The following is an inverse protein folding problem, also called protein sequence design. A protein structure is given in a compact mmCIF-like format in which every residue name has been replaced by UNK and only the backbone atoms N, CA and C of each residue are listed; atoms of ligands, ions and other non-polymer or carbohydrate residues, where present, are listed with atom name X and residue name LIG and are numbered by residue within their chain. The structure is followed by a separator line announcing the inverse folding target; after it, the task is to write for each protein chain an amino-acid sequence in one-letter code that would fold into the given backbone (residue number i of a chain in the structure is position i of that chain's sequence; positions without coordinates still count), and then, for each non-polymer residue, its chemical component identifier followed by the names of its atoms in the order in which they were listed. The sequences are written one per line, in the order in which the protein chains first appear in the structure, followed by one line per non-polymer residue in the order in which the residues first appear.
data_IF_981179557685
#
_entry.id   IF_981179557685
#
_cell.length_a   1.000
_cell.length_b   1.000
_cell.length_c   1.000
_cell.angle_alpha   90.00
_cell.angle_beta   90.00
_cell.angle_gamma   90.00
#
_symmetry.space_group_name_H-M   'P 1'
#
loop_
_entity.id
_entity.type
_entity.pdbx_description
1 polymer ?
#
# COMPACT_ATOMS: atom_id res chain seq x y z
N UNK A 1 25.26 25.05 18.50
CA UNK A 1 26.20 23.80 17.37
C UNK A 1 25.23 22.70 17.51
N UNK A 2 24.83 22.28 18.91
CA UNK A 2 24.45 20.99 18.84
C UNK A 2 23.28 20.71 18.30
N UNK A 3 22.13 22.06 18.26
CA UNK A 3 21.15 21.35 17.25
C UNK A 3 21.01 21.15 15.68
N UNK A 4 22.05 22.24 15.28
CA UNK A 4 22.36 22.32 13.78
C UNK A 4 22.82 20.75 13.62
N UNK A 5 23.49 20.14 13.85
CA UNK A 5 24.28 18.85 14.15
C UNK A 5 23.02 17.53 14.21
N UNK A 6 21.76 17.50 15.21
CA UNK A 6 21.29 17.18 15.36
C UNK A 6 19.81 16.93 14.29
N UNK A 7 19.53 18.11 13.56
CA UNK A 7 18.96 18.28 12.08
C UNK A 7 19.43 17.73 10.86
N UNK A 8 20.59 17.91 11.15
CA UNK A 8 21.42 16.89 9.66
C UNK A 8 21.19 15.96 10.47
N UNK A 9 21.81 14.90 10.86
CA UNK A 9 21.71 13.79 11.41
C UNK A 9 20.24 13.12 11.26
N UNK A 10 18.83 13.54 11.23
CA UNK A 10 18.13 13.51 11.32
C UNK A 10 17.41 12.92 9.65
N UNK A 11 18.06 14.39 9.23
CA UNK A 11 17.43 14.28 7.50
C UNK A 11 18.63 13.55 6.79
N UNK A 12 19.75 13.26 7.19
CA UNK A 12 20.76 11.66 7.07
C UNK A 12 19.93 10.85 7.04
N UNK A 13 19.67 10.29 8.46
CA UNK A 13 18.88 8.99 8.52
C UNK A 13 17.60 9.11 7.91
N UNK A 14 16.65 9.80 7.45
CA UNK A 14 15.48 9.91 6.48
C UNK A 14 16.23 9.34 5.17
N UNK A 15 17.03 10.37 4.73
CA UNK A 15 18.08 9.95 3.65
C UNK A 15 18.37 8.36 3.05
N UNK A 16 18.94 7.87 4.28
CA UNK A 16 19.39 6.43 4.28
C UNK A 16 18.09 5.30 4.03
N UNK A 17 17.02 5.74 5.24
CA UNK A 17 15.80 5.00 4.83
C UNK A 17 15.14 4.97 3.70
N UNK A 18 14.75 6.19 3.43
CA UNK A 18 14.66 6.25 2.06
C UNK A 18 15.45 5.58 0.97
N UNK A 19 16.51 5.67 0.56
CA UNK A 19 17.23 4.62 -0.28
C UNK A 19 17.32 3.55 0.12
N UNK A 20 16.99 3.15 1.28
CA UNK A 20 17.04 1.91 1.50
C UNK A 20 15.56 0.89 1.01
N UNK A 21 14.50 1.69 1.57
CA UNK A 21 13.40 1.82 1.06
C UNK A 21 13.14 1.67 -0.85
N UNK A 22 13.98 2.15 -1.28
CA UNK A 22 13.96 2.40 -3.02
C UNK A 22 15.01 1.47 -3.33
N UNK A 23 15.84 0.80 -2.69
CA UNK A 23 16.81 -0.61 -3.20
C UNK A 23 15.39 -1.69 -2.73
N UNK A 24 15.25 -1.84 -1.99
CA UNK A 24 14.11 -2.72 -1.65
C UNK A 24 13.09 -2.97 -2.53
N UNK A 25 12.63 -2.12 -2.54
CA UNK A 25 11.25 -2.19 -4.04
C UNK A 25 11.95 -2.35 -5.23
N UNK A 26 13.23 -1.88 -5.81
CA UNK A 26 13.76 -1.90 -7.15
C UNK A 26 13.94 -3.37 -7.08
N UNK A 27 14.50 -4.18 -5.75
CA UNK A 27 15.34 -5.85 -6.13
C UNK A 27 13.44 -6.44 -6.29
N UNK A 28 12.65 -6.16 -5.08
CA UNK A 28 11.07 -6.58 -5.22
C UNK A 28 10.44 -6.51 -6.48
N UNK A 29 10.79 -5.42 -7.25
CA UNK A 29 9.96 -5.07 -8.99
C UNK A 29 10.83 -6.22 -9.92
N UNK A 30 12.32 -6.39 -9.60
CA UNK A 30 13.41 -7.47 -10.39
C UNK A 30 12.54 -8.28 -10.12
N UNK A 31 12.80 -9.06 -8.95
CA UNK A 31 12.93 -10.58 -8.13
C UNK A 31 11.13 -11.18 -9.28
N UNK A 32 10.44 -10.13 -9.52
CA UNK A 32 9.07 -10.55 -10.43
C UNK A 32 8.18 -11.53 -9.24
N UNK A 33 7.81 -12.61 -10.21
CA UNK A 33 6.87 -13.57 -10.19
C UNK A 33 7.90 -15.07 -9.33
N UNK A 34 9.10 -14.30 -9.63
CA UNK A 34 10.09 -15.51 -8.98
C UNK A 34 10.48 -16.17 -7.17
N UNK A 35 9.39 -15.28 -6.85
CA UNK A 35 8.94 -15.46 -5.17
C UNK A 35 8.65 -16.60 -5.07
N UNK A 36 9.86 -17.56 -4.42
CA UNK A 36 9.33 -18.91 -4.03
C UNK A 36 8.41 -19.11 -2.74
N UNK A 37 7.85 -18.38 -2.41
CA UNK A 37 6.35 -18.12 -1.46
C UNK A 37 5.06 -18.94 -1.79
N UNK A 38 5.03 -20.11 -1.00
CA UNK A 38 3.79 -21.26 -1.23
C UNK A 38 2.64 -20.26 -1.08
N UNK A 39 1.18 -20.15 -1.71
CA UNK A 39 0.26 -20.11 -1.60
C UNK A 39 -0.14 -20.98 -0.39
N UNK A 40 -1.01 -20.19 0.80
CA UNK A 40 -1.63 -20.66 2.19
C UNK A 40 -2.62 -20.41 2.57
N UNK A 41 -3.78 -21.24 3.12
CA UNK A 41 -5.05 -20.37 3.82
C UNK A 41 -4.54 -19.41 4.76
N UNK A 42 -4.82 -17.90 4.36
CA UNK A 42 -4.20 -17.21 5.24
C UNK A 42 -5.51 -16.23 6.19
N UNK A 43 -5.49 -16.05 6.67
CA UNK A 43 -7.13 -14.64 7.90
C UNK A 43 -6.22 -13.63 7.19
N UNK A 44 -6.53 -13.00 5.74
CA UNK A 44 -6.64 -11.76 5.32
C UNK A 44 -6.97 -10.41 6.53
N UNK A 45 -8.08 -10.44 7.20
CA UNK A 45 -8.47 -9.65 8.44
C UNK A 45 -7.14 -10.04 9.62
N UNK A 46 -6.67 -10.78 9.75
CA UNK A 46 -5.84 -10.36 10.76
C UNK A 46 -4.37 -9.47 10.39
N UNK A 47 -3.89 -9.97 8.69
CA UNK A 47 -3.10 -9.24 8.50
C UNK A 47 -3.46 -8.09 7.87
N UNK A 48 -4.78 -7.56 7.85
CA UNK A 48 -5.09 -5.87 7.17
C UNK A 48 -5.27 -5.10 8.92
N UNK A 49 -5.80 -6.17 9.93
CA UNK A 49 -5.62 -5.51 11.65
C UNK A 49 -4.19 -5.41 11.94
N UNK A 50 -3.35 -6.19 11.57
CA UNK A 50 -1.41 -5.85 11.70
C UNK A 50 -1.18 -4.88 10.97
N UNK A 51 -1.30 -4.77 9.81
CA UNK A 51 -1.13 -3.56 9.11
C UNK A 51 -1.58 -2.16 9.98
N UNK A 52 -2.51 -2.22 10.07
CA UNK A 52 -3.33 -1.07 11.08
C UNK A 52 -2.54 -0.69 11.96
N UNK A 53 -2.28 -1.98 13.25
CA UNK A 53 -1.68 -1.61 14.58
C UNK A 53 -0.45 -0.98 14.46
N UNK A 54 0.68 -2.12 13.32
CA UNK A 54 1.86 -1.08 12.99
C UNK A 54 1.83 -0.05 12.52
N UNK A 55 1.09 0.65 11.92
CA UNK A 55 0.41 2.18 11.43
C UNK A 55 0.49 3.01 12.30
N UNK A 56 -0.20 2.74 13.33
CA UNK A 56 -0.78 3.39 14.57
C UNK A 56 0.80 3.27 15.67
N UNK A 57 1.13 2.34 15.57
CA UNK A 57 2.41 2.02 16.57
C UNK A 57 3.28 3.61 15.98
N UNK A 58 3.30 3.65 14.82
CA UNK A 58 4.34 4.45 14.05
C UNK A 58 4.45 5.95 13.89
N UNK A 59 3.05 6.00 14.22
CA UNK A 59 2.56 7.45 15.11
C UNK A 59 1.24 7.99 13.83
N UNK A 60 0.68 7.03 12.55
CA UNK A 60 0.22 7.47 11.72
C UNK A 60 -1.97 7.17 12.08
N UNK A 61 -2.36 8.33 11.34
CA UNK A 61 -4.02 7.52 11.57
C UNK A 61 -4.54 6.45 10.52
N UNK A 62 -4.17 5.38 10.98
CA UNK A 62 -4.57 4.31 10.77
C UNK A 62 -5.61 3.21 10.92
N UNK A 63 -6.82 3.01 10.34
CA UNK A 63 -7.67 2.38 10.79
C UNK A 63 -8.11 1.31 10.04
N UNK A 64 -8.40 0.01 11.10
CA UNK A 64 -9.09 -0.96 10.28
C UNK A 64 -10.72 -1.51 10.21
N UNK A 65 -11.51 -1.46 9.50
CA UNK A 65 -12.82 -1.66 9.23
C UNK A 65 -13.67 -2.72 8.77
N UNK A 66 -13.84 -4.13 9.09
CA UNK A 66 -14.06 -5.10 8.80
C UNK A 66 -14.03 -6.45 9.63
N UNK A 67 -14.81 -7.31 8.87
CA UNK A 67 -14.57 -8.63 10.08
C UNK A 67 -13.96 -8.97 10.36
N UNK A 68 -13.58 -9.87 11.68
CA UNK A 68 -12.19 -10.44 12.26
C UNK A 68 -11.49 -11.44 11.74
N UNK A 69 -12.75 -11.87 10.58
CA UNK A 69 -11.63 -13.48 9.86
C UNK A 69 -12.41 -13.49 8.73
N UNK A 70 -11.69 -13.90 7.30
CA UNK A 70 -11.94 -13.74 6.25
C UNK A 70 -10.64 -14.44 5.66
N UNK A 71 -10.80 -15.70 5.30
CA UNK A 71 -9.70 -16.88 4.51
C UNK A 71 -9.94 -16.79 3.11
N UNK A 72 -8.61 -16.50 2.43
CA UNK A 72 -7.98 -17.18 1.04
C UNK A 72 -6.86 -17.47 1.16
N UNK A 73 -6.53 -18.27 -0.34
CA UNK A 73 -5.43 -18.83 -0.11
C UNK A 73 -4.04 -17.88 -1.25
N UNK A 74 -3.66 -17.66 -0.31
CA UNK A 74 -2.53 -16.29 -1.23
C UNK A 74 -1.15 -16.74 -0.43
N UNK A 75 -0.35 -15.47 -0.96
CA UNK A 75 1.19 -15.89 -0.53
C UNK A 75 1.10 -14.34 0.86
N UNK A 76 1.14 -14.39 1.96
CA UNK A 76 1.08 -13.67 3.10
C UNK A 76 2.27 -12.72 2.80
N UNK A 77 3.34 -13.01 2.51
CA UNK A 77 4.57 -12.20 2.98
C UNK A 77 4.48 -11.40 1.33
N UNK A 78 4.02 -11.39 0.55
CA UNK A 78 4.07 -11.02 -0.73
C UNK A 78 3.06 -10.46 -1.15
N UNK A 79 1.69 -10.20 -0.18
CA UNK A 79 0.20 -9.22 -0.05
C UNK A 79 0.75 -8.30 0.88
N UNK A 80 1.20 -8.93 2.05
CA UNK A 80 1.57 -8.06 3.17
C UNK A 80 2.21 -6.87 2.69
N UNK A 81 3.27 -7.31 1.81
CA UNK A 81 4.19 -5.82 1.62
C UNK A 81 3.31 -5.30 0.03
N UNK A 82 2.06 -5.64 -0.64
CA UNK A 82 1.38 -5.06 -1.37
C UNK A 82 0.28 -3.89 -0.60
N UNK A 83 0.12 -4.62 0.42
CA UNK A 83 -0.73 -3.48 0.84
C UNK A 83 -0.19 -2.67 2.33
N UNK A 84 1.08 -3.11 2.60
CA UNK A 84 2.10 -2.24 3.33
C UNK A 84 2.43 -0.85 2.26
N UNK A 85 2.80 -1.13 0.65
CA UNK A 85 2.92 0.20 -0.28
C UNK A 85 1.89 1.02 -0.34
N UNK A 86 0.94 0.54 -0.40
CA UNK A 86 -0.70 1.04 -0.68
C UNK A 86 -0.73 2.06 0.55
N UNK A 87 -0.79 1.43 1.65
CA UNK A 87 -1.00 2.00 3.28
C UNK A 87 -0.21 3.28 3.46
N UNK A 88 1.03 2.81 3.03
CA UNK A 88 1.91 3.98 3.49
C UNK A 88 1.72 4.95 1.96
N UNK A 89 1.32 4.97 0.72
CA UNK A 89 0.72 6.13 -0.09
C UNK A 89 -0.43 6.42 0.67
N UNK A 90 -1.48 5.63 0.98
CA UNK A 90 -2.63 6.62 1.54
C UNK A 90 -1.94 7.98 2.61
N UNK A 91 -1.20 7.11 3.72
CA UNK A 91 -0.68 7.81 5.05
C UNK A 91 0.10 8.93 4.45
N UNK A 92 1.05 8.99 3.16
CA UNK A 92 1.66 9.68 2.85
C UNK A 92 0.90 11.17 2.26
N UNK A 93 0.15 10.76 0.97
CA UNK A 93 -0.83 11.37 0.60
C UNK A 93 -2.04 12.11 1.31
N UNK A 94 -2.76 11.62 2.03
CA UNK A 94 -3.83 11.98 2.62
C UNK A 94 -4.00 11.57 4.29
N UNK A 95 -2.40 11.59 4.88
CA UNK A 95 -2.07 11.86 6.07
C UNK A 95 -3.09 10.96 7.09
N UNK A 96 -3.92 9.67 6.61
CA UNK A 96 -4.57 8.84 6.96
C UNK A 96 -4.61 7.54 5.67
N UNK A 97 -5.45 6.41 6.85
CA UNK A 97 -5.63 5.76 5.90
C UNK A 97 -6.78 4.64 6.39
N UNK A 98 -7.71 4.39 6.00
CA UNK A 98 -9.17 3.76 6.60
C UNK A 98 -9.02 2.62 5.75
N UNK A 99 -8.86 1.23 6.17
CA UNK A 99 -8.91 0.16 5.51
C UNK A 99 -10.12 -0.75 6.09
N UNK A 100 -11.05 -1.26 4.87
CA UNK A 100 -11.84 -2.03 4.97
C UNK A 100 -12.11 -3.25 3.72
N UNK A 101 -12.56 -4.17 4.65
CA UNK A 101 -12.69 -5.30 4.19
C UNK A 101 -14.36 -5.98 4.12
N UNK A 102 -14.76 -6.47 3.31
CA UNK A 102 -15.99 -6.98 3.05
C UNK A 102 -15.80 -8.52 2.29
N UNK A 103 -16.90 -9.13 3.02
CA UNK A 103 -16.76 -10.50 2.58
C UNK A 103 -17.96 -10.52 0.90
N UNK A 104 -17.77 -11.11 0.08
CA UNK A 104 -18.54 -11.23 -1.48
C UNK A 104 -18.25 -12.59 -1.62
N UNK A 105 -19.56 -14.10 -2.34
CA UNK A 105 -19.93 -14.91 -2.14
C UNK A 105 -18.14 -15.86 -2.54
N UNK A 106 -17.56 -15.25 -3.76
CA UNK A 106 -16.50 -15.97 -4.20
C UNK A 106 -14.95 -14.99 -4.39
N UNK A 107 -15.33 -13.84 -3.32
CA UNK A 107 -14.33 -12.79 -3.28
C UNK A 107 -13.80 -12.07 -1.68
N UNK A 108 -12.57 -11.48 -1.44
CA UNK A 108 -12.58 -10.65 -0.70
C UNK A 108 -12.62 -9.53 -1.22
N UNK A 109 -13.63 -8.28 -0.49
CA UNK A 109 -13.56 -6.89 -1.37
C UNK A 109 -12.79 -6.13 -0.12
N UNK A 110 -11.76 -5.26 -0.76
CA UNK A 110 -10.98 -4.39 0.28
C UNK A 110 -10.54 -3.49 -0.28
N UNK A 111 -10.78 -1.88 0.59
CA UNK A 111 -10.48 -1.12 -0.20
C UNK A 111 -9.79 -0.20 1.02
N UNK A 112 -8.55 0.94 0.56
CA UNK A 112 -8.11 1.42 1.12
C UNK A 112 -8.38 2.98 1.13
N UNK A 113 -8.63 3.53 1.55
CA UNK A 113 -8.80 5.40 1.57
C UNK A 113 -8.36 6.02 2.29
N UNK A 114 -7.67 7.12 1.44
CA UNK A 114 -7.41 8.46 1.91
C UNK A 114 -7.74 9.85 1.94
N UNK A 115 -7.27 10.63 2.60
CA UNK A 115 -8.17 11.85 2.35
C UNK A 115 -7.28 12.89 1.49
N UNK A 116 -6.39 12.62 0.79
CA UNK A 116 -5.51 13.31 0.06
C UNK A 116 -6.56 13.78 -0.85
N UNK A 117 -5.15 14.72 -2.22
CA UNK A 117 -6.24 15.89 -3.37
C UNK A 117 -6.82 14.83 -4.63
N UNK A 118 -6.83 12.65 -4.09
CA UNK A 118 -7.21 12.46 -5.11
C UNK A 118 -6.25 11.92 -6.39
N UNK A 119 -6.95 11.76 -7.68
CA UNK A 119 -6.07 11.49 -8.85
C UNK A 119 -6.43 12.27 -9.99
N UNK A 120 -7.09 13.03 -10.74
CA UNK A 120 -7.42 12.95 -12.41
C UNK A 120 -7.46 11.86 -13.17
N UNK A 121 -9.16 12.23 -13.84
CA UNK A 121 -9.21 10.57 -14.55
C UNK A 121 -8.11 10.00 -15.20
N UNK A 122 -7.41 10.84 -16.01
CA UNK A 122 -6.25 10.57 -16.95
C UNK A 122 -4.87 10.39 -16.10
N UNK A 123 -4.67 10.31 -14.99
CA UNK A 123 -3.44 9.91 -14.24
C UNK A 123 -3.89 8.33 -13.66
N UNK A 124 -5.31 7.98 -13.89
CA UNK A 124 -5.28 6.63 -12.99
C UNK A 124 -4.70 5.98 -13.65
N UNK A 125 -4.47 5.51 -14.37
CA UNK A 125 -3.80 4.40 -15.29
C UNK A 125 -2.10 4.22 -15.10
N UNK A 126 -1.74 5.58 -15.53
CA UNK A 126 -0.47 6.22 -15.16
C UNK A 126 0.12 5.71 -14.19
N UNK A 127 -0.28 5.61 -12.68
CA UNK A 127 -0.37 5.72 -11.26
C UNK A 127 0.10 4.13 -11.00
N UNK A 128 0.04 3.26 -12.14
CA UNK A 128 0.24 1.55 -11.72
C UNK A 128 1.51 1.59 -12.95
N UNK A 129 1.86 3.07 -13.51
CA UNK A 129 3.13 2.74 -14.29
C UNK A 129 4.50 2.39 -13.47
N UNK A 130 5.49 2.17 -13.79
CA UNK A 130 7.05 2.47 -12.59
C UNK A 130 7.38 3.24 -12.74
N UNK A 131 7.97 3.81 -11.91
CA UNK A 131 9.26 5.24 -11.58
C UNK A 131 7.84 6.39 -11.69
N UNK A 132 6.76 6.42 -12.02
CA UNK A 132 5.54 7.57 -11.94
C UNK A 132 5.48 8.30 -10.59
N UNK A 133 5.79 9.52 -10.26
CA UNK A 133 5.49 10.37 -9.75
C UNK A 133 4.34 11.11 -10.64
N UNK A 134 2.87 11.09 -9.76
CA UNK A 134 2.34 11.96 -10.21
C UNK A 134 2.48 13.67 -9.29
N UNK A 135 2.91 14.14 -9.90
CA UNK A 135 3.34 15.78 -9.68
C UNK A 135 1.86 16.41 -9.32
N UNK A 136 0.88 16.04 -8.03
CA UNK A 136 0.42 16.92 -7.73
C UNK A 136 0.28 17.35 -5.59
N UNK A 137 1.59 16.90 -5.50
CA UNK A 137 2.03 17.54 -4.14
C UNK A 137 2.82 18.70 -4.21
N UNK A 138 2.36 19.81 -3.62
CA UNK A 138 3.80 20.92 -4.02
C UNK A 138 4.42 20.61 -2.87
N UNK A 139 5.04 19.75 -2.31
CA UNK A 139 5.82 19.41 -1.23
C UNK A 139 6.64 18.69 -1.79
N UNK A 140 8.09 18.63 -2.36
CA UNK A 140 9.21 18.38 -3.24
C UNK A 140 9.73 17.26 -1.77
N UNK A 141 9.50 16.92 -1.17
CA UNK A 141 10.08 16.27 -0.03
C UNK A 141 9.37 14.74 0.21
N UNK A 142 8.11 14.94 -0.22
CA UNK A 142 7.21 13.50 -0.09
C UNK A 142 8.36 12.55 -0.78
N UNK A 143 9.68 12.09 -0.46
CA UNK A 143 10.09 10.69 -1.45
C UNK A 143 9.31 9.56 -1.39
N UNK A 144 9.54 8.93 -2.56
CA UNK A 144 9.05 7.87 -3.11
C UNK A 144 9.87 7.46 -3.86
N UNK A 145 9.64 6.20 -4.46
CA UNK A 145 10.53 5.58 -5.63
C UNK A 145 9.36 5.65 -7.11
N UNK A 146 8.12 5.61 -6.82
CA UNK A 146 6.98 5.25 -7.74
C UNK A 146 6.67 4.17 -8.03
N UNK A 147 7.61 2.88 -7.43
CA UNK A 147 7.30 1.64 -7.62
C UNK A 147 5.94 1.24 -6.79
N UNK A 148 5.81 1.62 -5.69
CA UNK A 148 5.13 0.76 -4.84
C UNK A 148 3.66 0.42 -4.89
N UNK A 149 2.60 1.25 -5.91
CA UNK A 149 1.77 0.52 -6.78
C UNK A 149 1.35 -0.55 -8.15
N UNK A 150 3.00 0.19 -8.41
CA UNK A 150 3.11 -1.08 -9.64
C UNK A 150 3.63 -2.32 -9.04
N UNK A 151 4.11 -2.05 -7.69
CA UNK A 151 4.72 -3.51 -6.80
C UNK A 151 2.84 -4.17 -6.73
N UNK A 152 2.42 -3.15 -6.02
CA UNK A 152 0.80 -3.70 -5.24
C UNK A 152 0.15 -4.17 -6.66
N UNK A 153 -0.03 -3.98 -7.81
CA UNK A 153 -1.11 -4.30 -8.72
C UNK A 153 -0.58 -5.83 -9.24
N UNK A 154 1.25 -5.93 -9.65
CA UNK A 154 1.81 -6.95 -9.60
C UNK A 154 1.28 -8.47 -9.00
N UNK A 155 1.44 -7.93 -7.45
CA UNK A 155 1.11 -9.07 -6.25
C UNK A 155 -0.08 -9.11 -6.61
N UNK A 156 -1.30 -7.96 -6.46
CA UNK A 156 -2.61 -8.40 -6.16
C UNK A 156 -3.12 -9.69 -7.33
N UNK A 157 -2.33 -9.25 -8.86
CA UNK A 157 -2.73 -10.31 -10.15
C UNK A 157 -2.39 -11.27 -9.88
N UNK A 158 -1.00 -11.52 -9.51
CA UNK A 158 -0.25 -12.98 -9.25
C UNK A 158 -1.27 -13.59 -8.22
N UNK A 159 -1.79 -13.10 -7.18
CA UNK A 159 -2.75 -13.85 -6.97
C UNK A 159 -4.04 -13.58 -7.05
N UNK A 160 -4.33 -13.38 -8.63
CA UNK A 160 -6.13 -13.84 -9.33
C UNK A 160 -6.52 -12.23 -8.98
N UNK A 161 -6.43 -11.68 -8.09
CA UNK A 161 -6.93 -10.43 -8.02
C UNK A 161 -7.29 -9.21 -9.01
N UNK A 162 -7.85 -8.29 -8.47
CA UNK A 162 -7.47 -7.07 -9.51
C UNK A 162 -7.01 -6.04 -8.38
N UNK A 163 -6.83 -4.47 -8.73
CA UNK A 163 -6.75 -3.66 -8.44
C UNK A 163 -6.88 -2.52 -8.83
N UNK A 164 -7.71 -1.40 -8.07
CA UNK A 164 -7.71 -0.26 -8.95
C UNK A 164 -8.25 1.15 -8.23
N UNK A 165 -8.22 2.40 -8.92
CA UNK A 165 -8.01 3.24 -8.28
C UNK A 165 -9.41 4.17 -8.62
N UNK A 166 -10.09 4.98 -7.38
CA UNK A 166 -11.18 5.57 -7.42
C UNK A 166 -10.76 6.93 -6.85
N UNK A 167 -10.84 7.98 -7.35
CA UNK A 167 -11.31 9.35 -6.53
C UNK A 167 -12.34 9.90 -6.21
N UNK A 168 -12.05 9.58 -4.54
CA UNK A 168 -13.39 9.93 -3.57
C UNK A 168 -14.48 10.98 -3.67
N UNK A 169 -15.69 10.75 -3.55
CA UNK A 169 -16.30 11.65 -3.63
C UNK A 169 -15.86 13.35 -2.27
N UNK A 170 -16.12 13.58 -2.52
CA UNK A 170 -15.53 14.93 -1.60
C UNK A 170 -14.01 15.22 -1.21
N UNK A 171 -13.37 14.31 -2.24
CA UNK A 171 -11.67 14.58 -1.98
C UNK A 171 -11.28 12.84 -1.44
N UNK A 172 -10.04 12.58 -1.79
CA UNK A 172 -8.84 11.80 -1.29
C UNK A 172 -9.38 10.78 -2.64
N UNK A 173 -8.09 9.86 -2.40
CA UNK A 173 -8.47 8.29 -3.44
C UNK A 173 -8.82 6.90 -1.86
N UNK A 174 -9.38 6.28 -3.20
CA UNK A 174 -9.95 4.45 -2.79
C UNK A 174 -8.85 3.69 -3.75
N UNK A 175 -7.83 3.03 -3.26
CA UNK A 175 -7.20 1.91 -3.91
C UNK A 175 -8.79 0.46 -3.31
N UNK A 176 -8.90 0.24 -4.52
CA UNK A 176 -9.72 -1.09 -4.50
C UNK A 176 -9.02 -2.27 -4.84
N UNK A 177 -9.49 -2.94 -3.80
CA UNK A 177 -8.50 -4.59 -4.61
C UNK A 177 -9.61 -6.01 -4.50
N UNK A 178 -9.99 -6.93 -5.22
CA UNK A 178 -10.49 -8.07 -5.14
C UNK A 178 -9.58 -8.89 -4.71
N UNK A 179 -10.02 -10.32 -4.17
CA UNK A 179 -9.60 -10.95 -4.06
C UNK A 179 -10.01 -12.65 -4.06
N UNK A 180 -9.96 -13.76 -5.11
CA UNK A 180 -10.53 -14.70 -5.10
C UNK A 180 -10.40 -15.63 -3.47
N UNK A 181 -11.86 -16.00 -3.50
CA UNK A 181 -11.89 -17.00 -1.89
C UNK A 181 -12.07 -17.95 -1.91
N UNK A 182 -11.71 -18.96 -1.24
CA UNK A 182 -12.18 -20.82 -1.76
C UNK A 182 -14.14 -20.34 -1.16
N UNK A 183 -14.67 -20.99 -2.28
CA UNK A 183 -16.63 -21.13 -1.70
C UNK A 183 -16.32 -22.14 -1.18
N UNK A 184 -16.70 -21.87 0.37
CA UNK A 184 -16.95 -22.99 1.35
C UNK A 184 -17.71 -23.89 0.87
#
# INVERSE_FOLDING_TARGET
DGVADDGQRHAMASDLDDMQAMIDSTLAYLRGDADPEVRRVTNVASLLMSIADAGQDAGHAVVYEGPGRALAAIRPVALRRALDNVVDNAVRYGDRARIGLALADASLELWIDDDGPGLPPDAVDRAFAPFTRLETSRNRNTGGTGLGLTIARRVIEAEGGRIGLETRPGGGLRVRITLPRPVG
#
